data_IF_506377848409
#
_entry.id   IF_506377848409
#
_cell.length_a   1.000
_cell.length_b   1.000
_cell.length_c   1.000
_cell.angle_alpha   90.00
_cell.angle_beta   90.00
_cell.angle_gamma   90.00
#
_symmetry.space_group_name_H-M   'P 1'
#
loop_
_entity.id
_entity.type
_entity.pdbx_description
1 polymer ?
#
# COMPACT_ATOMS: atom_id res chain seq x y z
N UNK A 1 -13.31 -13.40 -30.94
CA UNK A 1 -11.55 -13.67 -30.45
C UNK A 1 -11.15 -12.18 -30.28
N UNK A 2 -11.52 -11.75 -28.81
CA UNK A 2 -10.77 -10.18 -28.52
C UNK A 2 -9.22 -10.98 -28.29
N UNK A 3 -8.32 -9.84 -28.56
CA UNK A 3 -7.08 -10.18 -28.09
C UNK A 3 -6.65 -10.03 -26.31
N UNK A 4 -6.25 -11.06 -26.20
CA UNK A 4 -5.72 -10.87 -24.48
C UNK A 4 -5.20 -9.00 -24.17
N UNK A 5 -5.69 -8.57 -23.75
CA UNK A 5 -5.70 -7.44 -23.05
C UNK A 5 -4.08 -7.71 -22.32
N UNK A 6 -3.28 -6.54 -22.93
CA UNK A 6 -1.82 -6.86 -22.74
C UNK A 6 -1.89 -6.60 -20.96
N UNK A 7 -1.43 -7.51 -20.05
CA UNK A 7 -1.53 -7.15 -18.99
C UNK A 7 -0.45 -6.26 -18.69
N UNK A 8 -1.26 -4.85 -18.13
CA UNK A 8 -0.58 -3.63 -17.66
C UNK A 8 0.00 -3.91 -16.79
N UNK A 9 1.31 -2.98 -17.00
CA UNK A 9 2.65 -2.92 -16.18
C UNK A 9 2.28 -3.46 -14.32
N UNK A 10 2.93 -4.24 -13.59
CA UNK A 10 2.82 -4.55 -12.36
C UNK A 10 2.34 -3.35 -11.14
N UNK A 11 2.83 -2.30 -11.39
CA UNK A 11 2.92 -1.36 -10.85
C UNK A 11 1.48 0.11 -10.87
N UNK A 12 1.02 -0.60 -12.14
CA UNK A 12 -0.18 -0.13 -12.59
C UNK A 12 -1.72 -0.36 -11.68
N UNK A 13 -1.71 -1.46 -11.09
CA UNK A 13 -2.38 -2.11 -10.09
C UNK A 13 -1.75 -2.41 -8.52
N UNK A 14 -0.95 -1.85 -8.31
CA UNK A 14 0.20 -2.54 -6.94
C UNK A 14 -0.36 -3.07 -5.81
N UNK A 15 -1.65 -2.46 -5.82
CA UNK A 15 -2.57 -3.41 -4.58
C UNK A 15 -3.16 -4.68 -5.10
N UNK A 16 -3.70 -4.77 -6.20
CA UNK A 16 -4.40 -5.92 -7.11
C UNK A 16 -2.76 -6.86 -7.50
N UNK A 17 -2.38 -6.47 -7.83
CA UNK A 17 -1.05 -7.39 -8.34
C UNK A 17 -0.31 -8.03 -6.82
N UNK A 18 -0.24 -7.29 -5.76
CA UNK A 18 0.25 -7.67 -4.81
C UNK A 18 -0.41 -9.00 -4.05
N UNK A 19 -1.98 -8.61 -3.66
CA UNK A 19 -2.77 -9.49 -3.45
C UNK A 19 -3.26 -10.70 -4.60
N UNK A 20 -3.00 -10.77 -6.01
CA UNK A 20 -2.89 -11.85 -6.38
C UNK A 20 -1.82 -12.53 -6.62
N UNK A 21 -0.73 -11.99 -5.99
CA UNK A 21 0.97 -12.44 -6.36
C UNK A 21 1.40 -12.91 -4.77
N UNK A 22 2.67 -12.05 -4.54
CA UNK A 22 3.19 -12.27 -3.03
C UNK A 22 2.41 -12.35 -1.92
N UNK A 23 1.09 -11.72 -1.23
CA UNK A 23 0.05 -11.28 -0.64
C UNK A 23 -0.84 -12.00 -1.06
N UNK A 24 -0.80 -12.92 -1.59
CA UNK A 24 -2.46 -13.97 -1.92
C UNK A 24 -2.53 -14.13 -0.58
N UNK A 25 -2.08 -14.65 0.61
CA UNK A 25 -2.64 -14.82 1.45
C UNK A 25 -3.12 -13.60 2.43
N UNK A 26 -3.34 -12.15 2.35
CA UNK A 26 -3.69 -11.17 2.67
C UNK A 26 -5.26 -11.34 2.40
N UNK A 27 -5.62 -11.59 1.30
CA UNK A 27 -6.28 -10.85 0.23
C UNK A 27 -7.75 -11.28 0.39
N UNK A 28 -8.72 -10.90 1.25
CA UNK A 28 -10.16 -10.53 0.78
C UNK A 28 -10.85 -10.77 -0.15
N UNK A 29 -11.91 -11.30 -0.90
CA UNK A 29 -12.20 -11.54 -1.99
C UNK A 29 -13.40 -11.40 -2.16
N UNK A 30 -14.66 -10.50 -3.06
CA UNK A 30 -15.87 -10.35 -3.50
C UNK A 30 -15.72 -10.50 -5.01
N UNK A 31 -16.26 -10.68 -5.79
CA UNK A 31 -16.27 -10.61 -7.07
C UNK A 31 -14.58 -10.75 -7.75
N UNK A 32 -14.77 -9.27 -8.24
CA UNK A 32 -13.11 -8.50 -8.86
C UNK A 32 -12.57 -7.62 -8.09
N UNK A 33 -13.13 -7.82 -6.86
CA UNK A 33 -12.90 -6.79 -6.07
C UNK A 33 -11.81 -7.22 -4.56
N UNK A 34 -10.69 -6.69 -4.72
CA UNK A 34 -9.41 -7.30 -3.77
C UNK A 34 -9.54 -6.54 -2.72
N UNK A 35 -9.12 -7.07 -1.00
CA UNK A 35 -8.41 -5.99 -0.35
C UNK A 35 -7.56 -6.49 0.93
N UNK A 36 -7.07 -5.82 1.80
CA UNK A 36 -6.05 -6.30 3.11
C UNK A 36 -7.24 -6.47 3.98
N UNK A 37 -6.72 -7.19 5.03
CA UNK A 37 -7.76 -7.19 6.05
C UNK A 37 -7.32 -5.57 6.51
N UNK A 38 -8.62 -4.99 7.55
CA UNK A 38 -8.16 -3.57 7.85
C UNK A 38 -7.30 -3.52 8.95
N UNK A 39 -7.04 -4.27 9.58
CA UNK A 39 -5.93 -4.10 10.70
C UNK A 39 -4.18 -4.94 9.93
N UNK A 40 -4.64 -4.99 8.73
CA UNK A 40 -2.96 -5.19 7.95
C UNK A 40 -2.86 -3.70 7.10
N UNK A 41 -3.88 -3.34 6.28
CA UNK A 41 -4.14 -2.18 5.93
C UNK A 41 -4.67 -1.42 4.66
N UNK A 42 -5.10 -0.64 4.81
CA UNK A 42 -6.86 0.10 4.69
C UNK A 42 -7.17 0.30 2.68
N UNK A 43 -5.82 -0.85 1.99
CA UNK A 43 -6.12 -0.30 0.49
C UNK A 43 -6.49 -1.55 -0.16
N UNK A 44 -7.87 -1.17 -0.66
CA UNK A 44 -8.30 -1.99 -1.82
C UNK A 44 -8.44 -1.84 -3.69
N UNK A 45 -8.31 -2.85 -4.03
CA UNK A 45 -8.16 -2.62 -5.38
C UNK A 45 -9.11 -3.28 -6.62
N UNK A 46 -9.85 -2.71 -7.49
CA UNK A 46 -10.31 -2.19 -7.96
C UNK A 46 -9.86 -2.84 -9.46
N UNK A 47 -10.67 -3.32 -10.34
CA UNK A 47 -10.52 -3.82 -11.85
C UNK A 47 -10.14 -2.21 -12.37
N UNK A 48 -9.57 -2.93 -13.74
CA UNK A 48 -9.33 -1.06 -14.51
C UNK A 48 -10.44 -0.57 -14.82
N UNK A 49 -11.51 -1.62 -15.38
CA UNK A 49 -12.46 -0.91 -14.82
C UNK A 49 -13.97 -1.07 -14.68
N UNK A 50 -14.06 -0.11 -13.28
CA UNK A 50 -15.15 -0.83 -12.48
C UNK A 50 -16.45 -0.28 -13.01
N UNK A 51 -17.23 -1.73 -12.56
CA UNK A 51 -18.70 -1.37 -13.14
C UNK A 51 -19.50 -1.33 -11.36
N UNK A 52 -20.74 -1.27 -11.50
CA UNK A 52 -21.47 -0.96 -10.26
C UNK A 52 -21.56 -2.04 -9.59
N UNK A 53 -21.43 -3.60 -10.19
CA UNK A 53 -21.31 -4.76 -9.66
C UNK A 53 -19.96 -5.16 -8.70
N UNK A 54 -18.83 -4.14 -9.21
CA UNK A 54 -17.47 -3.96 -8.76
C UNK A 54 -18.02 -2.90 -6.98
N UNK A 55 -18.68 -2.10 -7.08
CA UNK A 55 -18.74 -0.95 -6.39
C UNK A 55 -19.45 -0.85 -5.37
N UNK A 56 -20.48 -2.45 -5.46
CA UNK A 56 -21.28 -2.68 -4.44
C UNK A 56 -20.44 -4.42 -3.67
N UNK A 57 -19.66 -4.76 -4.56
CA UNK A 57 -18.30 -5.45 -3.66
C UNK A 57 -17.35 -4.69 -2.88
N UNK A 58 -17.09 -4.32 -3.46
CA UNK A 58 -16.57 -3.21 -2.40
C UNK A 58 -17.40 -2.47 -1.40
N UNK A 59 -18.40 -2.09 -1.39
CA UNK A 59 -18.95 -1.44 -0.02
C UNK A 59 -19.16 -2.74 0.91
N UNK A 60 -19.69 -4.05 0.04
CA UNK A 60 -19.97 -5.18 1.25
C UNK A 60 -18.73 -5.64 1.58
N UNK A 61 -17.26 -5.45 1.32
CA UNK A 61 -16.34 -5.80 1.55
C UNK A 61 -16.15 -4.56 2.85
N UNK A 62 -16.06 -3.53 2.63
CA UNK A 62 -16.13 -2.44 3.98
C UNK A 62 -17.21 -2.67 4.83
N UNK A 63 -18.68 -3.20 4.12
CA UNK A 63 -19.41 -2.60 5.52
C UNK A 63 -19.82 -1.03 4.96
N UNK A 64 -20.86 -0.96 5.75
CA UNK A 64 -21.89 0.40 5.78
C UNK A 64 -20.56 1.32 6.74
N UNK A 65 -20.19 2.78 6.45
CA UNK A 65 -19.47 3.68 7.10
C UNK A 65 -18.42 2.92 7.15
N UNK A 66 -17.29 1.63 6.46
CA UNK A 66 -16.43 1.73 5.94
C UNK A 66 -15.30 2.48 5.22
N UNK A 67 -14.57 2.95 5.51
CA UNK A 67 -13.40 3.13 5.04
C UNK A 67 -12.85 2.09 3.81
N UNK A 68 -12.83 2.72 1.98
CA UNK A 68 -12.08 2.28 1.37
C UNK A 68 -11.04 3.16 0.68
N UNK A 69 -9.11 2.88 0.75
CA UNK A 69 -8.50 3.78 0.27
C UNK A 69 -7.74 2.88 -0.96
N UNK A 70 -7.99 3.99 -2.24
CA UNK A 70 -7.26 3.61 -3.77
C UNK A 70 -6.41 4.42 -4.17
N UNK A 71 -5.20 3.77 -4.30
CA UNK A 71 -3.72 4.15 -4.66
C UNK A 71 -3.42 4.62 -5.92
N UNK A 72 -4.03 3.63 -6.84
CA UNK A 72 -3.98 3.70 -8.73
C UNK A 72 -5.16 4.17 -8.88
N UNK A 73 -6.35 4.98 -8.33
CA UNK A 73 -7.21 5.72 -9.00
C UNK A 73 -7.69 6.13 -10.47
N UNK A 74 -8.74 5.76 -11.07
CA UNK A 74 -8.66 6.42 -12.45
C UNK A 74 -10.02 6.95 -12.65
N UNK A 75 -10.98 6.73 -11.81
CA UNK A 75 -12.14 6.74 -11.86
C UNK A 75 -13.13 7.12 -10.49
N UNK A 76 -13.96 8.27 -10.68
CA UNK A 76 -14.60 8.56 -9.37
C UNK A 76 -15.23 7.31 -8.52
N UNK A 77 -15.39 7.09 -7.38
CA UNK A 77 -16.71 6.17 -6.83
C UNK A 77 -17.78 6.46 -7.16
N UNK A 78 -18.89 6.35 -6.94
CA UNK A 78 -20.52 6.36 -7.39
C UNK A 78 -20.70 7.61 -6.45
N UNK A 79 -21.72 8.49 -6.85
CA UNK A 79 -22.16 10.04 -5.92
C UNK A 79 -22.30 9.81 -4.82
N UNK A 80 -23.16 8.67 -4.39
CA UNK A 80 -23.76 8.54 -3.12
C UNK A 80 -22.45 8.01 -2.13
N UNK A 81 -21.21 7.75 -2.51
CA UNK A 81 -20.12 7.98 -1.53
C UNK A 81 -19.50 9.23 -1.15
N UNK A 82 -19.29 9.03 -0.18
CA UNK A 82 -18.33 10.34 0.66
C UNK A 82 -17.17 10.23 0.65
N UNK A 83 -16.29 11.33 -0.53
CA UNK A 83 -15.18 10.99 -0.79
C UNK A 83 -14.42 11.93 0.68
N UNK A 84 -13.67 11.26 1.91
CA UNK A 84 -13.11 11.77 2.72
C UNK A 84 -11.19 12.48 2.64
N UNK A 85 -10.95 11.75 1.11
CA UNK A 85 -9.15 12.30 1.01
C UNK A 85 -9.51 12.19 -0.50
N UNK A 86 -8.62 12.54 -1.42
CA UNK A 86 -8.15 12.97 -1.97
C UNK A 86 -7.02 14.13 -2.35
N UNK A 87 -5.94 13.24 -3.12
CA UNK A 87 -4.41 13.98 -3.33
C UNK A 87 -3.46 13.39 -4.73
N UNK A 88 -3.03 14.15 -5.39
CA UNK A 88 -2.09 13.97 -6.57
C UNK A 88 -0.55 12.70 -5.86
N UNK A 89 -0.57 12.21 -6.53
CA UNK A 89 0.23 11.40 -6.06
C UNK A 89 1.51 10.80 -6.89
N UNK A 90 2.86 10.96 -6.76
CA UNK A 90 3.67 9.93 -7.60
C UNK A 90 4.02 8.84 -7.28
N UNK A 91 4.86 7.99 -7.91
CA UNK A 91 5.16 6.71 -8.21
C UNK A 91 6.48 6.99 -8.76
N UNK A 92 7.68 6.53 -8.22
CA UNK A 92 8.70 6.37 -8.19
C UNK A 92 9.33 4.64 -8.21
N UNK A 93 10.41 4.79 -9.57
CA UNK A 93 11.11 3.24 -9.65
C UNK A 93 12.30 3.38 -9.19
N UNK A 94 13.49 2.62 -8.82
CA UNK A 94 14.73 2.77 -8.68
C UNK A 94 14.65 2.56 -10.23
N UNK A 95 15.76 3.12 -10.53
CA UNK A 95 16.91 3.93 -11.43
C UNK A 95 18.37 3.86 -11.05
N UNK A 96 18.62 2.85 -10.66
CA UNK A 96 20.41 2.81 -10.21
C UNK A 96 20.23 3.46 -8.51
N UNK A 97 19.42 3.61 -7.67
CA UNK A 97 19.42 3.63 -6.30
C UNK A 97 20.31 3.22 -5.41
N UNK A 98 21.28 3.98 -4.90
CA UNK A 98 22.46 4.09 -4.26
C UNK A 98 21.90 2.80 -3.07
N UNK A 99 21.83 1.85 -2.86
CA UNK A 99 21.43 0.77 -1.92
C UNK A 99 22.56 0.39 -1.19
N UNK A 100 22.48 0.54 -0.13
CA UNK A 100 23.45 0.27 1.16
C UNK A 100 23.09 0.06 2.59
N UNK A 101 23.57 -1.16 3.36
CA UNK A 101 23.36 -1.21 4.91
C UNK A 101 23.15 0.38 5.15
N UNK A 102 22.11 0.34 6.57
CA UNK A 102 22.23 1.46 7.48
C UNK A 102 22.73 1.09 8.88
N UNK A 103 24.58 0.60 9.47
CA UNK A 103 24.66 -0.28 10.41
C UNK A 103 23.95 0.47 11.53
N UNK A 104 23.67 1.32 12.44
CA UNK A 104 23.01 1.72 13.27
C UNK A 104 21.11 1.13 13.18
N UNK A 105 21.07 0.33 12.17
CA UNK A 105 19.42 0.06 11.72
C UNK A 105 19.16 -1.00 12.43
N UNK A 106 18.07 -1.32 13.14
CA UNK A 106 17.94 -3.11 13.67
C UNK A 106 16.65 -3.09 12.87
N UNK A 107 16.40 -4.09 12.72
CA UNK A 107 15.04 -5.07 12.38
C UNK A 107 14.04 -5.01 13.27
N UNK A 108 12.81 -4.35 13.36
CA UNK A 108 11.50 -4.32 13.60
C UNK A 108 10.44 -5.40 13.14
N UNK A 109 9.94 -5.86 14.54
CA UNK A 109 9.25 -6.82 14.37
C UNK A 109 7.60 -7.22 14.99
N UNK A 110 6.86 -7.92 15.28
CA UNK A 110 5.95 -8.04 16.04
C UNK A 110 5.89 -7.37 17.40
N UNK A 111 7.19 -7.53 18.23
CA UNK A 111 7.02 -7.19 19.52
C UNK A 111 7.16 -5.49 19.42
N UNK A 112 8.01 -4.78 18.69
CA UNK A 112 8.26 -3.41 18.40
C UNK A 112 6.99 -2.58 17.69
N UNK A 113 6.04 -3.05 17.78
CA UNK A 113 4.42 -2.60 16.78
C UNK A 113 4.13 -1.31 18.04
N UNK A 114 4.25 -1.14 19.48
CA UNK A 114 3.78 -0.46 20.36
C UNK A 114 4.60 0.58 19.84
N UNK A 115 5.92 0.64 19.57
CA UNK A 115 6.56 1.85 19.52
C UNK A 115 6.90 2.56 18.20
N UNK A 116 6.23 1.35 17.21
CA UNK A 116 6.45 1.99 15.85
C UNK A 116 4.98 2.63 15.82
N UNK A 117 3.67 2.77 16.15
CA UNK A 117 2.64 3.30 16.40
C UNK A 117 3.03 4.60 17.02
N UNK A 118 3.75 4.41 17.79
CA UNK A 118 4.00 5.42 18.56
C UNK A 118 4.77 6.89 17.91
N UNK A 119 5.49 6.31 17.33
CA UNK A 119 6.64 7.18 16.11
C UNK A 119 5.53 7.58 15.07
N UNK A 120 4.25 6.56 14.63
CA UNK A 120 3.21 7.05 13.27
C UNK A 120 2.56 8.14 14.20
N UNK A 121 1.90 8.20 15.17
CA UNK A 121 1.25 8.96 15.61
C UNK A 121 1.91 10.22 16.09
N UNK A 122 2.98 10.40 15.89
CA UNK A 122 4.10 11.85 16.17
C UNK A 122 4.45 12.38 14.58
N UNK A 123 4.39 11.20 13.88
CA UNK A 123 4.90 11.93 12.07
C UNK A 123 3.93 11.39 11.33
N UNK A 124 3.19 10.90 11.58
CA UNK A 124 2.09 10.95 10.37
C UNK A 124 2.54 10.46 9.12
N UNK A 125 3.20 9.58 8.80
CA UNK A 125 3.65 8.95 7.41
C UNK A 125 2.91 8.90 6.47
N UNK A 126 1.54 8.18 6.86
CA UNK A 126 0.69 7.67 6.41
C UNK A 126 -0.27 6.54 7.01
N UNK A 127 -0.91 5.95 6.20
CA UNK A 127 -1.45 4.39 7.30
C UNK A 127 -0.24 3.38 7.39
N UNK A 128 -0.38 3.60 8.89
CA UNK A 128 0.00 2.08 9.52
C UNK A 128 -0.85 1.69 10.79
N UNK A 129 -1.08 0.21 11.10
CA UNK A 129 -1.71 -0.81 11.41
C UNK A 129 -1.17 -1.47 12.06
N UNK A 130 -1.88 -1.82 13.16
CA UNK A 130 -1.37 -3.00 14.24
C UNK A 130 -0.37 -4.31 13.50
N UNK A 131 -1.59 -4.25 12.38
CA UNK A 131 -0.64 -5.75 11.68
C UNK A 131 0.21 -5.17 10.67
N UNK A 132 0.43 -4.36 10.28
CA UNK A 132 1.13 -3.57 8.84
C UNK A 132 2.66 -4.21 8.95
N UNK A 133 3.79 -4.41 10.34
CA UNK A 133 4.66 -5.26 10.33
C UNK A 133 4.86 -6.75 9.58
N UNK A 134 3.50 -6.64 9.68
CA UNK A 134 3.52 -8.07 8.88
C UNK A 134 3.95 -7.98 7.29
N UNK A 135 3.79 -6.74 5.87
CA UNK A 135 4.06 -6.42 4.98
C UNK A 135 5.21 -6.79 4.40
N UNK A 136 6.53 -6.94 5.42
CA UNK A 136 7.57 -7.02 4.77
C UNK A 136 8.59 -6.42 5.89
N UNK A 137 9.96 -6.53 5.18
CA UNK A 137 11.27 -5.85 6.39
C UNK A 137 10.48 -4.27 7.21
N UNK A 138 10.74 -4.54 8.06
CA UNK A 138 10.95 -3.10 8.69
C UNK A 138 12.48 -3.05 9.66
N UNK A 139 12.74 -1.58 9.11
CA UNK A 139 14.21 -1.41 9.64
C UNK A 139 13.74 0.21 10.73
N UNK A 140 14.47 0.31 12.05
CA UNK A 140 14.23 1.37 12.83
C UNK A 140 15.80 2.23 13.50
N UNK A 141 15.75 3.17 13.76
CA UNK A 141 16.59 3.42 14.42
C UNK A 141 16.58 3.91 15.88
N UNK A 142 17.40 3.84 16.55
CA UNK A 142 17.10 4.07 18.08
C UNK A 142 17.88 5.08 18.50
N UNK A 143 17.32 6.11 19.44
CA UNK A 143 18.21 6.71 20.32
C UNK A 143 17.86 7.12 21.90
N UNK A 144 18.74 6.09 22.86
CA UNK A 144 18.51 6.21 24.20
C UNK A 144 17.35 5.11 24.42
N UNK A 145 17.51 4.11 23.73
CA UNK A 145 16.36 3.12 23.83
C UNK A 145 14.85 3.48 22.70
N UNK A 146 14.56 4.49 22.67
CA UNK A 146 13.80 5.36 21.94
C UNK A 146 13.59 5.72 20.04
N UNK A 147 12.90 4.56 19.77
CA UNK A 147 12.21 4.45 18.19
C UNK A 147 12.70 5.58 17.86
N UNK A 148 12.96 6.70 17.32
CA UNK A 148 13.32 7.97 16.43
C UNK A 148 13.08 8.03 15.10
N UNK A 149 13.10 6.64 14.24
CA UNK A 149 13.06 6.58 12.90
C UNK A 149 12.92 5.67 12.29
N UNK A 150 12.21 5.28 11.04
CA UNK A 150 12.09 3.83 10.58
C UNK A 150 11.42 4.26 8.81
N UNK A 151 11.58 3.04 8.61
CA UNK A 151 11.21 2.53 6.86
C UNK A 151 10.95 1.07 7.10
N UNK A 152 9.86 0.73 6.01
CA UNK A 152 9.70 -0.61 5.90
C UNK A 152 8.66 -0.89 4.97
N UNK A 153 8.37 -2.06 4.42
CA UNK A 153 7.94 -2.61 2.81
C UNK A 153 6.56 -2.79 3.11
N UNK A 154 5.68 -2.40 2.07
CA UNK A 154 4.09 -2.50 2.12
C UNK A 154 3.86 -3.14 0.83
N UNK A 155 3.78 -2.73 0.23
CA UNK A 155 2.95 -3.44 -1.43
C UNK A 155 3.77 -4.30 -2.07
N UNK A 156 4.26 -5.72 -2.74
CA UNK A 156 4.89 -6.51 -2.64
C UNK A 156 4.05 -6.91 -4.55
N UNK A 157 3.94 -6.61 -5.37
CA UNK A 157 3.71 -7.02 -6.74
C UNK A 157 5.05 -8.27 -6.99
N UNK A 158 4.67 -8.98 -7.89
CA UNK A 158 5.75 -9.86 -8.29
C UNK A 158 6.44 -8.88 -9.40
N UNK A 159 8.04 -9.33 -8.59
CA UNK A 159 9.53 -8.81 -8.76
C UNK A 159 9.81 -7.00 -8.86
N UNK A 160 8.83 -6.71 -7.37
CA UNK A 160 8.72 -5.46 -7.13
C UNK A 160 8.55 -5.29 -5.38
N UNK A 161 8.82 -4.48 -5.15
CA UNK A 161 8.44 -4.34 -3.12
C UNK A 161 8.67 -3.12 -3.37
N UNK A 162 7.33 -2.25 -2.81
CA UNK A 162 7.27 -0.92 -2.32
C UNK A 162 8.30 -0.42 -0.96
N UNK A 163 8.74 0.78 -0.55
CA UNK A 163 9.08 1.29 0.30
C UNK A 163 8.27 2.34 0.64
N UNK A 164 7.71 2.07 2.28
CA UNK A 164 6.82 2.79 2.42
C UNK A 164 7.27 3.02 4.13
N UNK A 165 6.36 3.80 5.14
CA UNK A 165 6.41 4.18 6.55
C UNK A 165 7.59 5.21 6.63
N UNK A 166 8.38 5.72 5.94
CA UNK A 166 9.25 6.69 6.03
C UNK A 166 9.13 7.87 7.04
N UNK A 167 9.55 7.78 8.75
CA UNK A 167 9.10 8.73 9.21
C UNK A 167 10.62 9.32 9.84
N UNK A 168 10.67 9.86 10.73
CA UNK A 168 11.76 10.58 11.16
C UNK A 168 11.32 11.48 12.22
N UNK A 169 11.35 10.99 13.86
CA UNK A 169 10.71 11.96 14.79
C UNK A 169 11.74 13.43 14.61
N UNK A 170 10.69 14.21 14.90
CA UNK A 170 11.39 15.96 14.59
C UNK A 170 12.40 16.43 15.56
N UNK A 171 12.91 15.89 16.90
CA UNK A 171 14.39 15.64 17.61
C UNK A 171 15.49 15.27 16.73
N UNK A 172 15.46 14.98 15.77
CA UNK A 172 16.79 13.98 14.88
C UNK A 172 16.56 14.11 13.39
N UNK A 173 15.61 15.30 12.97
CA UNK A 173 15.49 15.74 11.76
C UNK A 173 17.01 16.17 11.11
N UNK A 174 17.27 16.42 9.72
CA UNK A 174 18.55 16.81 9.82
C UNK A 174 19.74 15.73 9.60
N UNK A 175 19.30 14.43 10.26
CA UNK A 175 20.73 14.01 10.25
C UNK A 175 20.76 12.93 9.31
N UNK A 176 19.92 12.75 8.05
CA UNK A 176 20.46 11.89 7.24
C UNK A 176 19.50 10.63 7.54
N UNK A 177 19.00 10.60 8.60
CA UNK A 177 17.86 9.17 8.93
C UNK A 177 17.12 8.49 8.02
N UNK A 178 16.35 9.51 7.15
CA UNK A 178 15.61 9.29 6.17
C UNK A 178 15.79 8.85 4.86
N UNK A 179 16.53 8.98 4.73
CA UNK A 179 17.59 9.05 3.41
C UNK A 179 18.93 7.52 3.61
N UNK A 180 19.19 7.14 4.89
CA UNK A 180 20.01 6.30 5.27
C UNK A 180 18.66 4.80 5.25
N UNK A 181 17.56 5.35 5.88
CA UNK A 181 16.78 3.83 6.23
C UNK A 181 16.37 3.53 4.62
N UNK A 182 15.99 5.06 3.66
CA UNK A 182 15.05 3.83 2.48
C UNK A 182 16.32 3.20 1.58
N UNK A 183 17.78 3.82 1.65
CA UNK A 183 18.87 2.75 1.43
C UNK A 183 18.78 1.43 1.83
N UNK A 184 18.62 1.66 2.84
CA UNK A 184 18.62 -0.13 3.70
C UNK A 184 17.65 -0.77 3.50
N UNK A 185 16.23 0.04 3.35
CA UNK A 185 15.08 -1.10 2.95
C UNK A 185 15.23 -1.48 1.33
N UNK A 186 16.03 -0.63 0.33
CA UNK A 186 16.29 -0.69 -1.06
C UNK A 186 16.93 -1.91 -0.78
N UNK A 187 18.20 -1.84 -0.18
CA UNK A 187 19.17 -3.08 0.01
C UNK A 187 18.76 -4.35 0.23
N UNK A 188 17.54 -4.36 1.31
CA UNK A 188 17.10 -5.94 1.82
C UNK A 188 16.21 -5.88 0.19
N UNK A 189 15.41 -5.00 -0.32
CA UNK A 189 14.64 -5.72 -1.85
C UNK A 189 15.34 -6.04 -2.55
N UNK A 190 16.53 -5.70 -2.84
CA UNK A 190 17.69 -5.81 -4.05
C UNK A 190 18.35 -7.26 -3.44
N UNK A 191 18.99 -7.29 -2.45
CA UNK A 191 19.32 -8.46 -1.74
C UNK A 191 18.19 -10.46 -2.31
N UNK A 192 17.23 -9.43 -1.99
CA UNK A 192 15.56 -10.41 -2.22
C UNK A 192 15.43 -11.25 -3.70
N UNK A 193 16.06 -10.22 -4.36
CA UNK A 193 16.02 -10.14 -5.94
C UNK A 193 14.50 -9.30 -6.78
N UNK A 194 13.49 -8.44 -5.82
CA UNK A 194 12.78 -7.41 -6.18
C UNK A 194 13.27 -6.42 -6.58
N UNK A 195 12.69 -5.51 -7.09
CA UNK A 195 12.90 -3.79 -7.50
C UNK A 195 12.31 -3.23 -6.44
N UNK A 196 13.15 -2.56 -5.89
CA UNK A 196 12.31 -1.13 -5.10
C UNK A 196 11.32 -0.30 -5.94
N UNK A 197 10.00 0.35 -5.10
CA UNK A 197 9.83 0.93 -6.16
C UNK A 197 9.03 2.04 -4.96
N UNK A 198 8.38 3.26 -4.73
CA UNK A 198 7.54 3.95 -3.91
C UNK A 198 6.34 4.50 -4.34
N UNK A 199 5.58 5.05 -3.36
CA UNK A 199 4.26 6.22 -3.52
C UNK A 199 5.21 7.35 -2.57
N UNK A 200 5.04 8.36 -3.69
CA UNK A 200 4.42 9.89 -2.68
C UNK A 200 3.67 11.03 -2.58
N UNK A 201 3.00 11.78 -2.21
CA UNK A 201 1.98 12.83 -2.19
C UNK A 201 3.00 13.67 -3.34
N UNK A 202 2.44 14.18 -4.10
CA UNK A 202 2.95 15.24 -5.21
C UNK A 202 3.22 16.56 -4.74
N UNK A 203 2.76 16.99 -3.72
CA UNK A 203 2.47 18.19 -2.87
C UNK A 203 4.03 18.08 -2.17
N UNK A 204 4.37 16.68 -2.02
CA UNK A 204 5.52 15.98 -0.75
C UNK A 204 6.56 16.66 -1.56
N UNK A 205 6.75 18.01 -2.17
CA UNK A 205 8.69 17.79 -2.85
C UNK A 205 9.74 18.16 -1.95
N UNK A 206 9.97 17.69 -0.52
CA UNK A 206 10.82 17.37 0.06
C UNK A 206 11.37 15.77 -0.28
N UNK A 207 10.16 15.04 -0.02
CA UNK A 207 10.33 13.78 -0.37
C UNK A 207 11.00 13.19 -1.30
N UNK A 208 9.82 14.04 -2.51
CA UNK A 208 10.55 13.54 -3.72
C UNK A 208 11.82 13.95 -4.20
N UNK A 209 12.30 14.64 -3.98
CA UNK A 209 13.44 15.46 -4.37
C UNK A 209 14.58 14.50 -3.61
N UNK A 210 14.14 14.19 -2.28
CA UNK A 210 14.95 13.10 -1.42
C UNK A 210 15.08 11.70 -2.28
N UNK A 211 14.21 10.93 -2.91
CA UNK A 211 14.35 10.16 -3.59
C UNK A 211 14.50 10.25 -4.92
N UNK A 212 14.35 10.96 -5.63
CA UNK A 212 15.47 11.21 -6.43
C UNK A 212 16.72 11.49 -6.35
N UNK A 213 17.51 12.03 -5.52
CA UNK A 213 18.69 12.16 -5.02
C UNK A 213 19.33 11.12 -4.38
N UNK A 214 18.52 9.64 -4.22
CA UNK A 214 18.88 8.88 -3.80
C UNK A 214 19.15 7.76 -5.09
N UNK A 215 18.65 8.15 -6.55
CA UNK A 215 18.14 7.15 -7.57
C UNK A 215 16.94 6.74 -7.60
N UNK A 216 15.89 7.17 -7.21
CA UNK A 216 14.56 7.19 -7.78
C UNK A 216 14.24 7.68 -9.23
N UNK A 217 13.40 7.18 -10.28
CA UNK A 217 12.87 8.42 -11.58
C UNK A 217 11.40 7.96 -10.99
N UNK A 218 10.80 9.18 -11.61
CA UNK A 218 9.41 8.96 -11.91
C UNK A 218 8.68 8.40 -12.63
N UNK A 219 8.25 7.12 -12.56
CA UNK A 219 7.46 6.41 -13.38
C UNK A 219 5.65 6.69 -13.81
N UNK A 220 5.05 7.06 -13.33
CA UNK A 220 3.63 7.88 -13.35
C UNK A 220 3.58 8.92 -12.33
N UNK A 221 2.43 9.63 -12.68
CA UNK A 221 1.57 10.35 -11.80
C UNK A 221 0.27 9.72 -11.28
N UNK A 222 -0.06 9.73 -10.25
CA UNK A 222 -1.84 9.00 -10.01
C UNK A 222 -2.19 9.82 -8.92
N UNK A 223 -3.65 9.22 -8.50
CA UNK A 223 -3.99 9.71 -7.13
C UNK A 223 -3.85 8.96 -6.24
N UNK A 224 -4.25 9.35 -4.92
CA UNK A 224 -4.86 8.40 -3.99
C UNK A 224 -6.07 8.84 -3.49
N UNK A 225 -6.82 7.72 -3.16
CA UNK A 225 -8.59 8.53 -2.63
C UNK A 225 -8.91 7.72 -1.72
N UNK A 226 -9.39 8.63 -0.90
CA UNK A 226 -10.02 7.42 -0.07
C UNK A 226 -11.41 8.03 0.24
N UNK A 227 -12.65 7.01 0.36
CA UNK A 227 -14.18 6.79 0.53
C UNK A 227 -14.80 6.47 1.42
N UNK A 228 -16.13 6.82 2.01
CA UNK A 228 -16.96 5.71 2.78
C UNK A 228 -17.62 5.31 2.06
N UNK A 229 -18.16 3.84 2.74
CA UNK A 229 -18.71 3.05 2.34
C UNK A 229 -20.52 3.91 2.65
N UNK A 230 -21.33 4.00 1.99
CA UNK A 230 -23.15 4.66 2.30
C UNK A 230 -23.11 3.94 3.19
N UNK A 231 -24.40 4.38 4.46
CA UNK A 231 -24.66 3.83 5.56
C UNK A 231 -25.74 2.90 5.60
N UNK A 232 -26.58 2.74 3.98
CA UNK A 232 -27.88 2.34 3.44
C UNK A 232 -27.22 1.29 2.83
N UNK A 233 -25.66 1.20 2.56
CA UNK A 233 -25.41 -0.05 1.52
C UNK A 233 -26.08 -1.57 1.67
N UNK A 234 -26.61 -1.90 1.11
CA UNK A 234 -26.99 -3.36 1.82
C UNK A 234 -25.61 -4.52 1.59
N UNK A 235 -25.13 -4.89 2.64
CA UNK A 235 -24.61 -6.27 2.68
C UNK A 235 -25.31 -7.58 2.62
N UNK A 236 -25.12 -8.09 0.89
CA UNK A 236 -25.38 -9.18 0.56
C UNK A 236 -25.05 -10.70 1.91
N UNK A 237 -25.85 -10.73 2.33
CA UNK A 237 -25.33 -12.57 3.02
C UNK A 237 -24.75 -13.33 2.59
N UNK A 238 -23.56 -14.06 3.27
CA UNK A 238 -22.85 -14.88 2.83
C UNK A 238 -23.05 -15.58 1.75
N UNK A 239 -23.61 -16.09 0.60
CA UNK A 239 -23.43 -17.06 -0.11
C UNK A 239 -24.57 -17.90 0.06
N UNK A 240 -25.12 -18.61 -1.34
CA UNK A 240 -25.85 -19.63 -1.41
C UNK A 240 -25.07 -20.15 -2.80
N UNK A 241 -24.73 -21.07 -2.57
CA UNK A 241 -23.86 -21.85 -3.95
C UNK A 241 -25.15 -22.63 -4.88
N UNK A 242 -24.38 -21.75 -6.37
CA UNK A 242 -25.15 -21.95 -7.32
C UNK A 242 -25.07 -23.72 -7.56
N UNK A 243 -26.52 -24.56 -6.84
CA UNK A 243 -25.77 -26.19 -7.01
C UNK A 243 -26.45 -26.38 -8.07
N UNK A 244 -26.38 -26.97 -8.99
CA UNK A 244 -26.95 -28.46 -9.77
C UNK A 244 -27.66 -27.96 -10.74
N UNK A 245 -27.12 -28.02 -11.49
CA UNK A 245 -28.26 -28.17 -13.17
C UNK A 245 -28.29 -29.71 -12.96
N UNK A 246 -29.44 -29.77 -12.86
CA UNK A 246 -29.75 -31.79 -13.16
C UNK A 246 -30.51 -31.80 -14.42
N UNK A 247 -30.16 -32.22 -15.15
CA UNK A 247 -30.68 -32.97 -16.97
C UNK A 247 -31.42 -33.86 -16.21
N UNK A 248 -32.96 -34.54 -16.91
CA UNK A 248 -33.48 -34.93 -17.33
C UNK A 248 -34.78 -34.71 -17.31
N UNK A 249 -35.69 -34.89 -19.03
CA UNK A 249 -35.42 -36.39 -19.46
C UNK A 249 -35.95 -35.43 -21.39
#
# INVERSE_FOLDING_TARGET
MTAPLDPGHPLDDPVGTALRGPHAHFAERRGRVLRYPAAVAPWLALPPDPGPADWTDAAALSGPGGAVTITAFREPPPEDWEITFHAEGVQLVDDGVDAAPLPEAVRLGPADVPEMLDLVARTRPGPFEPRTVELGTYLGVRRDGVLVAMAGERMRPPGWSEISAVCTDESVRGQGLGGGLVRAVAHEIRQRGDTPFLHAAAANTGAVRLYESLGFVLRRRTAFLAALVPDGAAVPAPGERAGTATAAR
#
